data_IF_920510468963
#
_entry.id   IF_920510468963
#
_cell.length_a   1.000
_cell.length_b   1.000
_cell.length_c   1.000
_cell.angle_alpha   90.00
_cell.angle_beta   90.00
_cell.angle_gamma   90.00
#
_symmetry.space_group_name_H-M   'P 1'
#
loop_
_entity.id
_entity.type
_entity.pdbx_description
1 polymer ?
#
# COMPACT_ATOMS: atom_id res chain seq x y z
N UNK A 1 55.85 4.97 -13.89
CA UNK A 1 54.26 4.56 -13.60
C UNK A 1 53.53 5.53 -14.40
N UNK A 2 52.95 4.74 -15.34
CA UNK A 2 52.45 5.77 -16.31
C UNK A 2 50.76 6.11 -16.20
N UNK A 3 50.61 7.40 -16.93
CA UNK A 3 49.16 7.94 -16.78
C UNK A 3 48.02 7.18 -17.11
N UNK A 4 48.36 5.93 -17.91
CA UNK A 4 47.14 5.19 -18.06
C UNK A 4 46.53 4.55 -17.06
N UNK A 5 47.53 4.25 -16.21
CA UNK A 5 47.21 3.26 -14.79
C UNK A 5 45.93 4.30 -14.24
N UNK A 6 46.60 5.57 -13.95
CA UNK A 6 45.17 6.48 -13.42
C UNK A 6 44.17 6.49 -14.05
N UNK A 7 44.00 6.83 -15.23
CA UNK A 7 43.17 7.08 -16.31
C UNK A 7 41.96 5.76 -16.23
N UNK A 8 42.43 4.78 -16.58
CA UNK A 8 41.72 3.42 -16.20
C UNK A 8 40.91 3.67 -14.89
N UNK A 9 41.79 3.91 -14.06
CA UNK A 9 41.41 3.84 -12.21
C UNK A 9 40.07 4.96 -11.94
N UNK A 10 40.24 5.73 -12.58
CA UNK A 10 39.49 6.71 -12.55
C UNK A 10 37.94 6.47 -13.15
N UNK A 11 37.72 5.84 -14.39
CA UNK A 11 37.11 5.61 -15.12
C UNK A 11 35.95 4.27 -13.98
N UNK A 12 36.86 3.28 -13.33
CA UNK A 12 36.10 2.51 -12.92
C UNK A 12 35.32 2.94 -11.54
N UNK A 13 36.09 4.15 -11.41
CA UNK A 13 35.69 4.54 -9.85
C UNK A 13 34.54 5.16 -10.06
N UNK A 14 34.30 5.89 -11.01
CA UNK A 14 33.36 7.33 -11.95
C UNK A 14 32.04 6.03 -12.33
N UNK A 15 31.97 5.25 -12.79
CA UNK A 15 31.12 4.09 -13.37
C UNK A 15 30.16 3.47 -11.85
N UNK A 16 31.34 3.05 -11.26
CA UNK A 16 30.68 2.00 -9.82
C UNK A 16 30.22 3.39 -9.23
N UNK A 17 30.16 4.51 -8.74
CA UNK A 17 29.64 5.35 -8.21
C UNK A 17 28.90 5.93 -8.89
N UNK A 18 28.61 6.18 -9.78
CA UNK A 18 27.31 6.64 -10.96
C UNK A 18 26.21 5.68 -10.82
N UNK A 19 26.62 4.25 -11.17
CA UNK A 19 25.79 2.78 -11.02
C UNK A 19 25.15 2.75 -9.91
N UNK A 20 25.92 3.01 -8.20
CA UNK A 20 25.29 2.81 -6.96
C UNK A 20 24.06 3.84 -6.86
N UNK A 21 24.54 5.60 -7.27
CA UNK A 21 23.79 6.58 -7.23
C UNK A 21 22.34 6.31 -7.90
N UNK A 22 22.66 5.61 -9.27
CA UNK A 22 21.25 5.14 -9.90
C UNK A 22 20.68 4.46 -9.62
N UNK A 23 21.38 3.36 -8.89
CA UNK A 23 20.48 2.25 -8.75
C UNK A 23 19.98 2.50 -7.40
N UNK A 24 20.30 3.73 -6.59
CA UNK A 24 19.53 4.04 -5.45
C UNK A 24 18.47 5.09 -5.61
N UNK A 25 18.95 5.33 -6.81
CA UNK A 25 17.55 6.61 -7.31
C UNK A 25 16.55 5.51 -7.62
N UNK A 26 16.93 4.97 -8.52
CA UNK A 26 15.58 4.00 -9.08
C UNK A 26 14.83 2.89 -7.76
N UNK A 27 15.63 2.70 -6.81
CA UNK A 27 15.09 1.72 -5.81
C UNK A 27 14.27 3.19 -4.61
N UNK A 28 14.68 4.02 -4.87
CA UNK A 28 13.63 5.14 -4.21
C UNK A 28 12.64 5.29 -4.80
N UNK A 29 12.73 5.53 -6.58
CA UNK A 29 11.79 6.22 -6.90
C UNK A 29 10.73 4.94 -7.32
N UNK A 30 10.75 3.79 -7.61
CA UNK A 30 10.04 2.47 -6.95
C UNK A 30 9.45 2.57 -6.02
N UNK A 31 10.14 2.66 -4.99
CA UNK A 31 9.12 2.68 -3.65
C UNK A 31 8.37 3.75 -3.70
N UNK A 32 8.82 4.95 -4.06
CA UNK A 32 7.81 6.26 -4.04
C UNK A 32 6.64 5.98 -4.85
N UNK A 33 6.63 5.54 -6.40
CA UNK A 33 5.54 5.13 -7.14
C UNK A 33 4.79 3.80 -6.25
N UNK A 34 5.47 2.91 -5.37
CA UNK A 34 4.67 1.64 -4.99
C UNK A 34 3.85 1.96 -4.08
N UNK A 35 4.11 3.08 -3.34
CA UNK A 35 3.73 3.60 -1.79
C UNK A 35 2.33 4.38 -2.77
N UNK A 36 2.03 5.21 -3.57
CA UNK A 36 1.05 5.79 -4.56
C UNK A 36 0.22 5.00 -4.90
N UNK A 37 0.61 3.56 -5.52
CA UNK A 37 -0.28 2.99 -6.08
C UNK A 37 -0.89 2.59 -4.69
N UNK A 38 -0.20 1.72 -3.85
CA UNK A 38 -0.67 1.48 -2.55
C UNK A 38 -1.71 2.41 -1.92
N UNK A 39 -2.01 3.89 -2.04
CA UNK A 39 -2.64 4.73 -1.52
C UNK A 39 -4.42 4.67 -2.53
N UNK A 40 -3.59 4.41 -3.69
CA UNK A 40 -4.82 4.54 -4.77
C UNK A 40 -5.09 3.48 -4.54
N UNK A 41 -5.04 2.09 -4.85
CA UNK A 41 -5.45 0.88 -4.56
C UNK A 41 -6.01 0.36 -3.12
N UNK A 42 -5.86 1.26 -1.90
CA UNK A 42 -6.77 1.44 -0.56
C UNK A 42 -7.61 2.23 -0.49
N UNK A 43 -8.00 3.14 -1.41
CA UNK A 43 -8.69 4.21 -1.38
C UNK A 43 -10.27 3.44 -2.50
N UNK A 44 -9.94 2.73 -3.45
CA UNK A 44 -10.66 2.11 -3.84
C UNK A 44 -11.07 0.94 -3.70
N UNK A 45 -10.12 0.12 -2.87
CA UNK A 45 -10.70 -1.29 -2.02
C UNK A 45 -11.35 -0.88 -1.12
N UNK A 46 -11.24 0.53 -0.53
CA UNK A 46 -12.62 0.61 1.01
C UNK A 46 -13.69 1.11 0.21
N UNK A 47 -13.69 1.74 -1.36
CA UNK A 47 -15.22 1.92 -1.75
C UNK A 47 -15.72 0.28 -2.47
N UNK A 48 -14.75 -0.20 -2.86
CA UNK A 48 -15.13 -1.75 -2.63
C UNK A 48 -16.13 -2.46 -2.04
N UNK A 49 -15.35 -2.45 -0.70
CA UNK A 49 -15.89 -2.88 0.84
C UNK A 49 -17.52 -2.50 0.81
N UNK A 50 -17.29 -1.42 0.98
CA UNK A 50 -18.80 -1.09 0.80
C UNK A 50 -19.62 -1.08 0.17
N UNK A 51 -19.40 -0.86 -0.88
CA UNK A 51 -20.58 -1.55 -2.27
C UNK A 51 -20.66 -3.15 -2.02
N UNK A 52 -19.72 -3.93 -1.57
CA UNK A 52 -19.94 -5.61 -1.26
C UNK A 52 -20.96 -5.59 0.00
N UNK A 53 -20.79 -4.63 0.72
CA UNK A 53 -21.65 -4.41 1.89
C UNK A 53 -22.82 -4.42 1.41
N UNK A 54 -22.89 -3.20 0.90
CA UNK A 54 -24.17 -2.74 0.62
C UNK A 54 -25.14 -3.68 -0.21
N UNK A 55 -24.31 -4.19 -1.22
CA UNK A 55 -24.45 -5.59 -2.13
C UNK A 55 -25.13 -6.42 -1.46
N UNK A 56 -24.83 -6.82 0.04
CA UNK A 56 -25.21 -8.12 0.67
C UNK A 56 -26.14 -7.82 1.03
N UNK A 57 -26.75 -6.66 1.37
CA UNK A 57 -27.73 -6.10 2.16
C UNK A 57 -28.98 -5.87 1.02
N UNK A 58 -28.94 -5.65 -0.02
CA UNK A 58 -29.93 -4.83 -1.01
C UNK A 58 -30.03 -5.53 -1.66
N UNK A 59 -29.19 -6.74 -1.84
CA UNK A 59 -29.01 -8.14 -2.91
C UNK A 59 -29.84 -7.29 -4.43
N UNK A 60 -30.04 -6.50 -4.87
CA UNK A 60 -30.32 -6.07 -6.19
C UNK A 60 -28.74 -4.60 -6.46
N UNK A 61 -29.06 -4.90 -7.67
CA UNK A 61 -27.73 -4.46 -8.74
C UNK A 61 -28.28 -2.34 -9.18
N UNK A 62 -29.49 -2.71 -9.46
CA UNK A 62 -30.19 -1.45 -9.46
C UNK A 62 -30.19 0.04 -8.56
N UNK A 63 -29.94 -0.76 -7.28
CA UNK A 63 -30.27 -0.13 -6.01
C UNK A 63 -29.17 0.85 -5.67
N UNK A 64 -27.29 0.25 -6.51
CA UNK A 64 -26.49 0.65 -6.24
C UNK A 64 -25.84 1.19 -7.06
N UNK A 65 -25.10 2.58 -6.78
CA UNK A 65 -24.79 3.66 -7.31
C UNK A 65 -23.20 3.17 -7.54
N UNK A 66 -22.72 1.81 -7.87
CA UNK A 66 -21.42 1.25 -8.22
C UNK A 66 -21.16 0.99 -9.75
N UNK A 67 -19.64 1.77 -9.66
CA UNK A 67 -19.03 1.28 -11.32
C UNK A 67 -18.05 -0.14 -10.99
N UNK A 68 -18.65 -1.44 -11.19
CA UNK A 68 -17.87 -1.79 -10.65
C UNK A 68 -16.83 -2.83 -11.69
N UNK A 69 -16.63 -1.97 -13.46
CA UNK A 69 -15.95 -1.89 -14.27
C UNK A 69 -14.45 -1.44 -14.07
N UNK A 70 -14.95 0.48 -12.82
CA UNK A 70 -13.60 1.20 -12.94
C UNK A 70 -12.49 0.29 -12.04
N UNK A 71 -12.77 -0.63 -10.93
CA UNK A 71 -11.81 -1.52 -10.31
C UNK A 71 -10.89 -1.93 -10.75
N UNK A 72 -11.21 -2.69 -12.29
CA UNK A 72 -10.76 -3.19 -13.37
C UNK A 72 -9.11 -2.39 -13.48
N UNK A 73 -9.89 -1.20 -14.04
CA UNK A 73 -8.66 -0.42 -14.61
C UNK A 73 -7.90 0.47 -13.94
N UNK A 74 -8.27 0.65 -12.78
CA UNK A 74 -7.26 0.95 -11.60
C UNK A 74 -5.60 -0.53 -11.30
N UNK A 75 -6.66 -1.60 -11.21
CA UNK A 75 -5.43 -2.92 -10.62
C UNK A 75 -4.17 -2.53 -12.31
N UNK A 76 -5.13 -2.39 -13.24
CA UNK A 76 -4.32 -2.79 -14.31
C UNK A 76 -2.94 -1.53 -14.43
N UNK A 77 -3.59 -0.50 -14.04
CA UNK A 77 -2.96 0.77 -13.89
C UNK A 77 -1.97 1.06 -12.43
N UNK A 78 -1.78 0.30 -11.71
CA UNK A 78 -1.35 -0.07 -10.19
C UNK A 78 -0.59 -0.97 -9.91
N UNK A 79 -1.07 -2.24 -10.92
CA UNK A 79 -0.83 -3.56 -10.28
C UNK A 79 1.12 -3.59 -10.46
N UNK A 80 1.76 -3.19 -11.26
CA UNK A 80 3.17 -3.61 -11.29
C UNK A 80 3.88 -2.95 -10.14
N UNK A 81 3.57 -1.73 -10.04
CA UNK A 81 4.21 -0.64 -8.93
C UNK A 81 3.76 -1.47 -7.65
N UNK A 82 2.60 -1.95 -7.52
CA UNK A 82 2.41 -2.37 -5.87
C UNK A 82 2.93 -3.99 -5.96
N UNK A 83 3.13 -4.59 -6.93
CA UNK A 83 3.53 -6.26 -6.81
C UNK A 83 5.21 -6.35 -6.95
N UNK A 84 5.89 -5.46 -7.43
CA UNK A 84 7.12 -4.85 -7.11
C UNK A 84 7.43 -4.13 -6.00
N UNK A 85 6.80 -3.90 -4.78
CA UNK A 85 6.65 -3.16 -3.92
C UNK A 85 6.04 -4.10 -2.68
N UNK A 86 5.62 -4.58 -3.27
CA UNK A 86 4.39 -6.37 -1.70
C UNK A 86 5.62 -7.36 -1.66
N UNK A 87 5.57 -8.29 -0.85
CA UNK A 87 6.13 -9.45 -1.08
C UNK A 87 5.36 -9.82 -1.96
N UNK A 88 5.40 -11.34 -2.31
CA UNK A 88 4.66 -12.10 -3.06
C UNK A 88 3.34 -12.48 -2.64
N UNK A 89 3.54 -12.72 -1.41
CA UNK A 89 2.68 -13.21 -0.50
C UNK A 89 1.28 -12.51 -0.70
N UNK A 90 1.64 -11.05 -0.18
CA UNK A 90 0.55 -10.37 -0.26
C UNK A 90 0.49 -9.40 -1.48
N UNK A 91 0.99 -9.33 -2.26
CA UNK A 91 0.74 -9.13 -4.08
C UNK A 91 -0.32 -10.12 -4.15
N UNK A 92 0.10 -11.26 -3.91
CA UNK A 92 -1.54 -12.23 -4.83
C UNK A 92 -2.97 -12.36 -3.71
N UNK A 93 -2.45 -11.53 -2.63
CA UNK A 93 -3.72 -11.13 -1.69
C UNK A 93 -4.53 -10.02 -2.04
N UNK A 94 -4.06 -9.08 -2.91
CA UNK A 94 -4.37 -7.66 -3.14
C UNK A 94 -5.25 -8.16 -4.96
N UNK A 95 -3.71 -8.79 -5.41
CA UNK A 95 -4.65 -9.34 -6.82
C UNK A 95 -5.87 -10.63 -6.74
N UNK A 96 -6.24 -11.16 -5.63
CA UNK A 96 -7.21 -12.04 -5.51
C UNK A 96 -8.74 -11.52 -5.10
N UNK A 97 -8.07 -10.19 -4.20
CA UNK A 97 -9.76 -9.22 -4.07
C UNK A 97 -9.98 -8.52 -5.63
N UNK A 98 -9.17 -8.13 -6.59
CA UNK A 98 -9.19 -7.72 -7.60
C UNK A 98 -10.02 -8.69 -8.81
N UNK A 99 -9.59 -9.87 -8.50
CA UNK A 99 -10.26 -11.23 -9.33
C UNK A 99 -11.71 -11.15 -8.67
N UNK A 100 -11.62 -11.23 -7.54
CA UNK A 100 -13.43 -11.12 -6.57
C UNK A 100 -14.45 -10.09 -7.38
N UNK A 101 -13.66 -8.93 -7.42
CA UNK A 101 -13.84 -7.91 -8.16
C UNK A 101 -14.77 -7.62 -9.53
N UNK A 102 -13.48 -8.19 -10.43
CA UNK A 102 -13.81 -8.46 -11.64
C UNK A 102 -15.04 -9.24 -12.21
N UNK A 103 -15.11 -10.38 -10.65
CA UNK A 103 -15.98 -11.94 -10.76
C UNK A 103 -17.37 -10.92 -10.57
N UNK A 104 -17.72 -10.11 -9.51
CA UNK A 104 -18.72 -9.60 -9.26
C UNK A 104 -19.01 -8.55 -10.75
N UNK A 105 -18.74 -7.70 -11.04
CA UNK A 105 -18.42 -7.15 -12.25
C UNK A 105 -19.19 -7.90 -13.41
N UNK A 106 -18.66 -9.13 -13.33
CA UNK A 106 -19.00 -9.86 -14.67
C UNK A 106 -20.81 -10.73 -14.05
N UNK A 107 -20.24 -11.65 -12.83
CA UNK A 107 -21.89 -11.47 -12.78
C UNK A 107 -23.12 -10.59 -12.82
N UNK A 108 -23.00 -9.22 -12.46
CA UNK A 108 -23.95 -8.20 -12.58
C UNK A 108 -24.40 -8.20 -13.91
N UNK A 109 -23.23 -8.27 -15.24
CA UNK A 109 -23.62 -8.02 -17.07
C UNK A 109 -24.01 -9.51 -16.68
N UNK A 110 -23.94 -10.65 -16.11
CA UNK A 110 -25.15 -11.85 -16.56
C UNK A 110 -26.46 -11.48 -16.40
N UNK A 111 -26.75 -10.89 -14.94
CA UNK A 111 -27.57 -10.41 -14.52
C UNK A 111 -28.47 -9.31 -15.34
N UNK A 112 -27.69 -8.74 -15.51
CA UNK A 112 -28.62 -7.82 -16.15
C UNK A 112 -28.46 -8.04 -17.38
N UNK A 113 -28.12 -9.33 -18.29
CA UNK A 113 -28.91 -10.10 -19.66
C UNK A 113 -30.09 -10.84 -19.33
N UNK A 114 -30.15 -11.30 -17.91
CA UNK A 114 -31.78 -12.11 -17.65
C UNK A 114 -32.52 -11.44 -17.39
N UNK A 115 -33.80 -12.18 -17.98
CA UNK A 115 -35.33 -11.30 -18.23
C UNK A 115 -35.61 -11.23 -16.87
N UNK A 116 -36.24 -9.66 -17.11
CA UNK A 116 -37.19 -9.25 -15.72
C UNK A 116 -37.90 -10.70 -14.50
N UNK A 117 -37.62 -10.93 -13.27
CA UNK A 117 -38.76 -11.36 -13.13
C UNK A 117 -39.83 -11.74 -13.22
N UNK A 118 -40.50 -12.43 -13.52
CA UNK A 118 -42.17 -12.54 -13.43
C UNK A 118 -42.87 -11.87 -12.12
N UNK A 119 -44.07 -11.43 -12.36
CA UNK A 119 -45.06 -10.70 -11.08
C UNK A 119 -44.86 -11.37 -10.18
N UNK A 120 -44.37 -10.86 -9.17
CA UNK A 120 -44.57 -11.50 -7.98
C UNK A 120 -43.06 -12.76 -7.53
N UNK A 121 -42.45 -13.22 -8.05
CA UNK A 121 -41.13 -13.40 -7.98
C UNK A 121 -39.85 -12.49 -8.09
N UNK A 122 -38.99 -12.92 -7.19
CA UNK A 122 -37.98 -12.05 -6.77
C UNK A 122 -36.93 -11.81 -7.53
N UNK A 123 -36.34 -11.01 -7.86
CA UNK A 123 -34.93 -11.03 -8.60
C UNK A 123 -33.86 -12.15 -8.79
N UNK A 124 -33.71 -12.87 -9.39
CA UNK A 124 -32.32 -14.31 -9.39
C UNK A 124 -31.50 -12.71 -8.92
N UNK A 125 -31.04 -13.21 -8.19
CA UNK A 125 -29.60 -12.64 -7.92
C UNK A 125 -28.16 -13.74 -7.80
N UNK A 126 -27.45 -13.52 -8.19
CA UNK A 126 -25.89 -14.29 -8.11
C UNK A 126 -25.16 -13.19 -7.57
N UNK A 127 -24.39 -13.19 -7.17
CA UNK A 127 -24.06 -14.33 -5.84
C UNK A 127 -24.37 -14.60 -4.25
N UNK A 128 -24.95 -15.79 -4.07
CA UNK A 128 -25.67 -15.89 -2.91
C UNK A 128 -24.39 -15.22 -1.76
N UNK A 129 -25.22 -14.99 -0.71
CA UNK A 129 -24.87 -14.36 0.80
C UNK A 129 -23.52 -14.96 1.06
N UNK A 130 -23.44 -16.29 1.10
CA UNK A 130 -22.16 -16.95 1.58
C UNK A 130 -20.55 -16.47 0.74
N UNK A 131 -20.80 -16.50 -0.58
CA UNK A 131 -20.27 -15.90 -1.49
C UNK A 131 -19.24 -14.23 -1.26
N UNK A 132 -20.88 -13.48 -1.05
CA UNK A 132 -20.07 -12.40 -0.88
C UNK A 132 -19.52 -11.96 0.67
N UNK A 133 -20.30 -12.40 1.44
CA UNK A 133 -19.37 -12.56 2.97
C UNK A 133 -17.84 -12.54 2.57
N UNK A 134 -17.36 -14.16 1.49
CA UNK A 134 -15.88 -14.51 1.09
C UNK A 134 -15.43 -12.81 0.48
N UNK A 135 -15.93 -12.84 -0.29
CA UNK A 135 -15.33 -11.47 -1.14
C UNK A 135 -15.41 -10.12 -0.31
N UNK A 136 -16.16 -9.68 0.61
CA UNK A 136 -15.98 -9.01 1.65
C UNK A 136 -14.73 -9.21 2.47
N UNK A 137 -14.82 -9.99 2.70
CA UNK A 137 -13.50 -10.47 4.04
C UNK A 137 -12.16 -10.48 2.53
N UNK A 138 -11.90 -11.02 1.46
CA UNK A 138 -11.01 -10.63 0.82
C UNK A 138 -10.70 -9.18 0.28
N UNK A 139 -11.51 -8.75 0.53
CA UNK A 139 -11.50 -7.00 -0.13
C UNK A 139 -10.92 -6.46 1.47
N UNK A 140 -11.61 -6.46 2.46
CA UNK A 140 -11.31 -6.04 3.87
C UNK A 140 -9.33 -6.37 4.15
N UNK A 141 -9.32 -8.00 4.30
CA UNK A 141 -7.75 -8.43 3.85
C UNK A 141 -6.73 -7.29 3.14
N UNK A 142 -7.08 -7.48 2.14
CA UNK A 142 -6.24 -6.58 0.50
C UNK A 142 -6.27 -5.38 1.17
N UNK A 143 -7.39 -4.49 1.30
CA UNK A 143 -7.16 -3.20 2.10
C UNK A 143 -6.41 -3.06 2.86
N UNK A 144 -6.51 -3.77 3.94
CA UNK A 144 -4.89 -3.34 5.56
C UNK A 144 -4.12 -3.63 4.57
N UNK A 145 -3.73 -5.01 3.90
CA UNK A 145 -2.38 -4.91 3.24
C UNK A 145 -1.88 -3.44 2.55
N UNK A 146 -2.56 -3.08 1.53
CA UNK A 146 -2.31 -1.72 0.83
C UNK A 146 -2.40 -0.45 1.50
N UNK A 147 -3.45 -0.37 2.76
CA UNK A 147 -2.98 0.63 3.74
C UNK A 147 -1.32 0.56 4.76
N UNK A 148 -0.99 -0.41 4.96
CA UNK A 148 -0.02 -0.72 5.70
C UNK A 148 1.31 -0.20 4.62
N UNK A 149 0.74 -0.51 3.63
CA UNK A 149 2.47 -0.24 2.37
C UNK A 149 2.13 0.50 1.88
N UNK A 150 0.98 1.72 2.30
CA UNK A 150 0.95 3.37 1.93
C UNK A 150 1.45 3.85 3.30
N UNK A 151 2.24 3.22 4.28
CA UNK A 151 2.27 4.19 5.49
C UNK A 151 4.01 3.56 5.69
N UNK A 152 4.47 4.52 5.93
CA UNK A 152 6.05 4.36 5.96
C UNK A 152 6.23 3.97 7.70
N UNK A 153 6.07 2.68 8.07
CA UNK A 153 5.98 1.85 9.23
C UNK A 153 7.29 2.13 9.76
N UNK A 154 8.60 2.26 9.10
CA UNK A 154 10.02 2.60 9.76
C UNK A 154 10.13 4.43 10.00
N UNK A 155 9.47 5.05 8.80
CA UNK A 155 9.71 6.56 8.94
C UNK A 155 8.94 6.57 10.62
N UNK A 156 7.99 5.95 10.80
CA UNK A 156 7.03 6.39 12.07
C UNK A 156 7.94 5.94 13.26
N UNK A 157 8.61 4.72 13.00
CA UNK A 157 9.34 4.22 13.58
C UNK A 157 10.87 4.71 13.82
N UNK A 158 11.41 5.51 13.14
CA UNK A 158 12.71 6.46 12.74
C UNK A 158 12.25 8.07 13.98
N UNK A 159 11.12 8.59 13.28
CA UNK A 159 10.84 9.38 14.31
C UNK A 159 10.21 9.11 15.38
N UNK A 160 9.83 8.65 15.76
CA UNK A 160 9.45 8.09 17.03
C UNK A 160 10.74 7.83 17.99
N UNK A 161 11.23 7.06 17.57
CA UNK A 161 13.05 6.91 18.16
C UNK A 161 13.56 8.23 18.22
N UNK A 162 13.28 9.38 17.02
CA UNK A 162 14.04 10.28 17.25
C UNK A 162 13.14 11.38 17.94
N UNK A 163 12.18 10.99 18.53
CA UNK A 163 11.37 11.87 19.38
C UNK A 163 11.52 11.59 20.65
N UNK A 164 11.89 10.40 20.83
CA UNK A 164 12.08 9.96 22.09
C UNK A 164 13.36 9.65 22.53
N UNK A 165 14.80 9.65 21.50
CA UNK A 165 15.83 10.77 21.78
C UNK A 165 16.06 11.66 22.58
N UNK A 166 15.10 13.08 22.05
CA UNK A 166 15.16 14.04 22.04
C UNK A 166 13.74 14.73 23.31
N UNK A 167 13.57 13.53 23.74
CA UNK A 167 12.28 14.21 25.06
C UNK A 167 12.91 14.60 25.80
N UNK A 168 12.17 15.63 26.40
CA UNK A 168 12.77 16.73 27.61
C UNK A 168 13.43 16.03 28.63
N UNK A 169 13.02 15.02 29.43
CA UNK A 169 13.29 13.88 30.08
C UNK A 169 14.63 14.00 30.05
N UNK A 170 15.14 13.41 28.58
CA UNK A 170 16.46 12.54 28.23
C UNK A 170 17.58 13.79 28.23
N UNK A 171 17.02 15.20 28.07
CA UNK A 171 17.95 16.09 27.60
C UNK A 171 17.95 16.40 29.16
N UNK A 172 17.20 17.03 29.71
CA UNK A 172 17.38 17.28 31.42
C UNK A 172 17.92 16.44 32.02
N UNK A 173 18.73 14.94 31.91
CA UNK A 173 19.40 14.04 32.55
C UNK A 173 20.69 14.14 31.74
N UNK A 174 20.84 14.28 30.24
CA UNK A 174 21.91 15.13 29.70
C UNK A 174 22.45 16.02 30.41
N UNK A 175 21.83 16.82 30.58
CA UNK A 175 22.76 18.47 31.30
C UNK A 175 23.27 18.43 32.62
N UNK A 176 22.34 17.53 32.99
CA UNK A 176 22.29 17.17 34.92
C UNK A 176 23.64 16.63 34.85
N UNK A 177 23.65 15.68 34.21
CA UNK A 177 25.03 15.00 34.49
C UNK A 177 26.43 15.59 33.49
N UNK A 178 25.79 16.13 32.78
CA UNK A 178 27.33 17.63 32.23
C UNK A 178 27.31 18.52 33.16
N UNK A 179 26.10 19.05 33.82
CA UNK A 179 26.84 19.71 35.11
C UNK A 179 27.23 19.55 36.74
N UNK A 180 26.98 17.94 36.94
CA UNK A 180 27.75 17.04 37.35
C UNK A 180 28.93 16.86 37.27
N UNK A 181 29.60 16.77 35.98
CA UNK A 181 31.15 16.27 35.87
C UNK A 181 31.77 17.82 35.95
N UNK A 182 31.12 18.76 36.26
CA UNK A 182 31.42 20.22 36.59
C UNK A 182 31.82 20.43 37.76
N UNK A 183 32.36 19.53 39.05
CA UNK A 183 33.09 20.25 39.98
C UNK A 183 34.07 21.14 39.83
N UNK A 184 33.45 22.44 40.96
CA UNK A 184 34.77 23.57 41.07
C UNK A 184 36.24 22.92 41.45
N UNK A 185 37.13 22.84 40.32
CA UNK A 185 38.38 23.44 40.76
C UNK A 185 38.65 24.33 40.40
N UNK A 186 38.58 25.48 42.04
CA UNK A 186 39.24 26.46 42.13
C UNK A 186 38.75 27.20 43.51
N UNK A 187 39.39 26.84 44.46
CA UNK A 187 39.64 27.84 45.36
C UNK A 187 40.94 27.21 46.42
N UNK A 188 41.68 27.89 45.77
CA UNK A 188 43.18 28.60 46.57
C UNK A 188 43.41 29.56 46.45
#
# INVERSE_FOLDING_TARGET
MSEAELAIGGILVGAVASGGVQAVLARSDRRRAGRTAARLVYLQLINAHSAIEDLRVLRDWNMMITQWDEYAVLWERCGDALVQFLSTRRATRVATAYECLATLARTRMRDAQEPAPAHGQSPNFDPGAPLLERYAQVVERAKLISLRASFRWWEVKSRRALLAANAPENIAQLRAEQLGNQEPEQAQ
#
